data_IF_937768352539
#
_entry.id   IF_937768352539
#
_cell.length_a   1.000
_cell.length_b   1.000
_cell.length_c   1.000
_cell.angle_alpha   90.00
_cell.angle_beta   90.00
_cell.angle_gamma   90.00
#
_symmetry.space_group_name_H-M   'P 1'
#
loop_
_entity.id
_entity.type
_entity.pdbx_description
1 polymer ?
#
# COMPACT_ATOMS: atom_id res chain seq x y z
N UNK A 1 -13.92 -10.70 21.42
CA UNK A 1 -13.93 -11.00 19.65
C UNK A 1 -12.81 -10.18 18.51
N UNK A 2 -11.63 -10.40 19.26
CA UNK A 2 -10.51 -10.37 18.23
C UNK A 2 -9.34 -11.33 17.90
N UNK A 3 -10.17 -12.36 18.26
CA UNK A 3 -9.31 -13.65 18.53
C UNK A 3 -9.33 -14.93 17.10
N UNK A 4 -10.44 -14.12 15.81
CA UNK A 4 -10.56 -14.88 14.93
C UNK A 4 -10.16 -14.17 13.40
N UNK A 5 -9.57 -12.88 13.67
CA UNK A 5 -8.79 -12.32 12.87
C UNK A 5 -7.42 -12.76 12.24
N UNK A 6 -7.73 -13.57 10.81
CA UNK A 6 -6.92 -14.14 10.69
C UNK A 6 -5.23 -13.54 10.56
N UNK A 7 -4.13 -13.81 10.64
CA UNK A 7 -2.57 -13.35 11.07
C UNK A 7 -2.64 -12.12 9.91
N UNK A 8 -3.30 -12.16 8.48
CA UNK A 8 -3.32 -11.30 7.48
C UNK A 8 -4.08 -9.60 7.87
N UNK A 9 -4.60 -9.88 8.59
CA UNK A 9 -5.40 -8.72 9.09
C UNK A 9 -5.05 -7.78 10.26
N UNK A 10 -4.06 -8.58 10.85
CA UNK A 10 -3.93 -8.14 12.01
C UNK A 10 -2.51 -6.45 12.10
N UNK A 11 -3.19 -5.53 11.85
CA UNK A 11 -2.93 -4.00 12.20
C UNK A 11 -2.57 -3.58 13.39
N UNK A 12 -1.59 -3.95 13.86
CA UNK A 12 -1.36 -3.42 15.30
C UNK A 12 -1.02 -2.08 15.83
N UNK A 13 -1.97 -1.87 16.16
CA UNK A 13 -1.91 -0.32 17.09
C UNK A 13 -0.67 -0.01 17.90
N UNK A 14 0.40 1.01 17.16
CA UNK A 14 1.58 0.82 17.87
C UNK A 14 1.36 2.01 19.11
N UNK A 15 1.52 1.84 20.40
CA UNK A 15 1.69 2.48 21.15
C UNK A 15 3.14 3.80 20.75
N UNK A 16 2.53 5.03 21.01
CA UNK A 16 3.59 6.52 20.07
C UNK A 16 3.80 7.40 21.28
N UNK A 17 4.95 7.82 21.44
CA UNK A 17 5.61 9.11 21.70
C UNK A 17 6.30 9.82 20.96
N UNK A 18 5.96 11.45 21.24
CA UNK A 18 6.52 12.56 20.66
C UNK A 18 7.30 13.08 21.21
N UNK A 19 8.51 12.56 21.49
CA UNK A 19 9.77 13.18 22.77
C UNK A 19 10.14 14.60 22.22
N UNK A 20 10.44 14.74 20.61
CA UNK A 20 10.58 16.33 20.19
C UNK A 20 9.97 16.37 18.75
N UNK A 21 9.99 17.73 18.05
CA UNK A 21 9.33 17.90 16.72
C UNK A 21 9.89 16.83 15.67
N UNK A 22 9.51 16.02 15.26
CA UNK A 22 9.92 15.03 14.61
C UNK A 22 10.44 13.98 14.77
N UNK A 23 10.32 13.46 16.13
CA UNK A 23 10.75 12.37 17.12
C UNK A 23 9.73 11.74 17.30
N UNK A 24 9.90 10.46 16.70
CA UNK A 24 8.61 9.05 17.19
C UNK A 24 9.39 8.09 18.02
N UNK A 25 8.80 7.38 19.06
CA UNK A 25 9.57 6.48 19.85
C UNK A 25 7.79 5.57 19.61
N UNK A 26 8.22 4.09 18.95
CA UNK A 26 7.12 3.25 19.18
C UNK A 26 7.42 2.36 20.29
N UNK A 27 6.49 1.82 20.45
CA UNK A 27 6.81 0.68 21.65
C UNK A 27 5.45 -0.19 20.92
N UNK A 28 6.52 -2.06 21.33
CA UNK A 28 5.82 -2.60 20.28
C UNK A 28 5.78 -3.98 21.99
N UNK A 29 4.36 -4.43 22.27
CA UNK A 29 4.21 -5.17 23.15
C UNK A 29 4.01 -6.58 21.92
N UNK A 30 4.83 -7.43 21.47
CA UNK A 30 5.19 -8.98 21.63
C UNK A 30 3.98 -9.71 22.66
N UNK A 31 3.18 -10.32 21.83
CA UNK A 31 2.17 -10.98 22.53
C UNK A 31 2.43 -12.35 23.07
N UNK A 32 3.11 -12.75 22.07
CA UNK A 32 4.28 -13.94 22.01
C UNK A 32 5.61 -14.01 22.91
N UNK A 33 5.70 -12.78 23.57
CA UNK A 33 7.15 -12.70 24.19
C UNK A 33 6.91 -13.22 25.68
N UNK A 34 7.75 -13.85 26.32
CA UNK A 34 7.84 -14.26 28.20
C UNK A 34 7.48 -12.92 28.54
N UNK A 35 6.62 -13.05 29.66
CA UNK A 35 6.17 -11.67 30.82
C UNK A 35 7.09 -11.18 31.33
N UNK A 36 8.60 -11.95 31.18
CA UNK A 36 10.11 -11.19 31.53
C UNK A 36 10.85 -10.34 30.64
N UNK A 37 9.87 -10.71 29.11
CA UNK A 37 10.98 -9.73 28.10
C UNK A 37 10.66 -8.47 28.37
N UNK A 38 11.81 -7.31 28.23
CA UNK A 38 11.70 -6.02 28.16
C UNK A 38 10.89 -5.32 26.80
N UNK A 39 10.10 -4.41 26.94
CA UNK A 39 9.19 -3.95 26.30
C UNK A 39 10.01 -3.41 25.17
N UNK A 40 10.14 -3.82 23.89
CA UNK A 40 10.61 -3.44 22.73
C UNK A 40 10.10 -1.49 22.52
N UNK A 41 11.19 -1.19 22.27
CA UNK A 41 11.29 0.35 21.40
C UNK A 41 12.04 0.68 20.45
N UNK A 42 11.71 1.22 19.27
CA UNK A 42 12.10 2.10 18.26
C UNK A 42 12.32 3.59 18.29
N UNK A 43 12.96 4.35 18.26
CA UNK A 43 13.06 5.42 17.89
C UNK A 43 12.96 5.73 16.29
N UNK A 44 12.23 6.92 16.02
CA UNK A 44 12.14 6.87 14.37
C UNK A 44 12.35 8.86 14.17
N UNK A 45 13.04 9.16 13.65
CA UNK A 45 12.91 10.78 12.59
C UNK A 45 12.13 10.92 11.76
N UNK A 46 11.30 11.74 11.59
CA UNK A 46 10.47 11.67 10.44
C UNK A 46 11.61 13.22 9.40
N UNK A 47 11.24 13.46 8.03
CA UNK A 47 11.72 14.21 7.27
C UNK A 47 10.90 15.32 7.61
N UNK A 48 11.22 15.99 6.79
CA UNK A 48 10.91 17.58 7.25
C UNK A 48 9.89 18.11 6.18
N UNK A 49 10.16 17.41 5.09
CA UNK A 49 9.18 17.59 3.67
C UNK A 49 8.64 16.16 3.66
N UNK A 50 7.23 15.83 2.99
CA UNK A 50 6.62 14.57 2.88
C UNK A 50 7.47 14.15 1.34
N UNK A 51 6.95 12.96 1.33
CA UNK A 51 7.77 12.12 0.08
C UNK A 51 6.57 12.38 -0.98
N UNK A 52 5.44 12.07 -0.72
CA UNK A 52 4.41 12.42 -1.33
C UNK A 52 3.03 12.68 -0.53
N UNK A 53 1.95 13.57 -1.22
CA UNK A 53 0.63 13.90 -1.13
C UNK A 53 -0.03 13.73 -1.81
N UNK A 54 -1.09 13.18 -0.81
CA UNK A 54 -2.62 12.92 -1.82
C UNK A 54 -4.18 13.59 -1.31
N UNK A 55 -4.98 13.61 -1.63
CA UNK A 55 -6.30 14.01 -1.37
C UNK A 55 -6.50 13.34 -0.01
N UNK A 56 -6.11 12.89 0.81
CA UNK A 56 -6.60 12.39 2.08
C UNK A 56 -5.29 11.91 2.71
N UNK A 57 -4.14 12.67 2.85
CA UNK A 57 -2.97 12.81 3.15
C UNK A 57 -1.61 13.10 2.97
N UNK A 58 -0.64 13.35 3.56
CA UNK A 58 0.56 13.18 3.53
C UNK A 58 1.62 11.82 4.15
N UNK A 59 2.28 11.39 3.30
CA UNK A 59 3.53 10.29 2.99
C UNK A 59 4.54 11.08 3.78
N UNK A 60 5.35 10.22 4.57
CA UNK A 60 6.61 10.97 5.08
C UNK A 60 7.50 9.67 5.26
N UNK A 61 8.38 10.03 4.92
CA UNK A 61 10.15 9.08 5.09
C UNK A 61 10.13 8.85 6.75
N UNK A 62 10.09 8.02 7.21
CA UNK A 62 10.87 7.90 8.56
C UNK A 62 12.22 7.27 8.73
N UNK A 63 13.07 7.44 9.50
CA UNK A 63 14.44 6.69 9.66
C UNK A 63 14.27 6.02 10.78
N UNK A 64 14.99 4.98 11.08
CA UNK A 64 14.48 4.30 12.35
C UNK A 64 16.25 5.23 13.09
N UNK A 65 16.73 5.23 14.14
CA UNK A 65 17.29 6.07 15.15
C UNK A 65 18.53 4.62 15.81
N UNK A 66 17.40 4.27 16.50
CA UNK A 66 17.81 3.10 17.13
C UNK A 66 16.51 2.25 17.59
N UNK A 67 17.04 1.21 18.10
CA UNK A 67 16.33 -0.48 18.12
C UNK A 67 16.53 -1.39 17.23
N UNK A 68 16.09 -2.52 17.19
CA UNK A 68 16.20 -3.34 16.20
C UNK A 68 15.19 -3.91 15.34
N UNK A 69 15.08 -3.43 14.26
CA UNK A 69 13.96 -3.96 12.91
C UNK A 69 13.60 -5.69 13.10
N UNK A 70 12.31 -5.61 13.35
CA UNK A 70 11.83 -7.05 13.92
C UNK A 70 10.59 -6.68 13.31
N UNK A 71 10.40 -7.75 12.21
CA UNK A 71 9.58 -8.26 11.24
C UNK A 71 9.15 -9.65 11.08
N UNK A 72 8.42 -10.54 11.64
CA UNK A 72 7.59 -11.10 12.26
C UNK A 72 6.50 -11.74 11.05
N UNK A 73 5.88 -11.14 10.19
CA UNK A 73 5.09 -11.70 9.01
C UNK A 73 5.66 -11.77 7.31
N UNK A 74 5.84 -12.98 7.31
CA UNK A 74 6.55 -13.50 5.78
C UNK A 74 5.99 -13.55 4.45
N UNK A 75 4.60 -14.07 5.38
CA UNK A 75 3.76 -14.81 4.27
C UNK A 75 3.72 -13.97 2.78
N UNK A 76 3.06 -12.36 3.13
CA UNK A 76 2.57 -11.22 1.99
C UNK A 76 2.99 -10.39 1.85
N UNK A 77 4.54 -10.28 2.22
CA UNK A 77 5.58 -9.51 1.90
C UNK A 77 6.20 -9.36 -0.06
N UNK A 78 5.26 -10.18 -0.27
CA UNK A 78 5.88 -10.84 -1.39
C UNK A 78 4.67 -9.72 -2.24
N UNK A 79 3.32 -9.81 -2.44
CA UNK A 79 2.75 -8.85 -3.18
C UNK A 79 1.79 -7.51 -2.61
N UNK A 80 2.51 -7.40 -1.23
CA UNK A 80 1.61 -6.27 -0.80
C UNK A 80 2.46 -5.52 -0.25
N UNK A 81 2.86 -4.12 -0.26
CA UNK A 81 2.94 -3.33 1.09
C UNK A 81 2.99 -3.50 2.46
N UNK A 82 4.58 -3.99 3.10
CA UNK A 82 4.17 -4.20 4.77
C UNK A 82 3.71 -3.26 5.38
N UNK A 83 2.83 -3.22 6.01
CA UNK A 83 2.28 -2.71 7.21
C UNK A 83 3.05 -2.97 8.29
N UNK A 84 3.36 -1.57 9.06
CA UNK A 84 4.07 -2.04 10.04
C UNK A 84 3.02 -1.63 11.52
N UNK A 85 2.03 -1.08 11.29
CA UNK A 85 0.93 -1.11 12.45
C UNK A 85 0.46 0.45 11.82
N UNK A 86 -0.47 0.62 12.86
CA UNK A 86 -0.96 2.33 13.00
C UNK A 86 -0.64 2.98 14.43
N UNK A 87 -0.71 3.72 14.31
CA UNK A 87 -0.70 5.18 15.93
C UNK A 87 -1.41 6.37 15.35
N UNK A 88 -1.96 6.80 16.34
CA UNK A 88 -2.09 8.57 16.48
C UNK A 88 -1.73 9.42 17.25
N UNK A 89 -1.74 10.39 16.68
CA UNK A 89 -1.31 11.82 16.97
C UNK A 89 -3.04 12.69 17.19
N UNK A 90 -2.65 13.44 17.50
CA UNK A 90 -3.40 14.59 18.68
C UNK A 90 -4.54 14.68 17.39
N UNK A 91 -4.53 14.93 16.42
CA UNK A 91 -5.00 15.33 15.19
C UNK A 91 -5.20 14.50 13.99
N UNK A 92 -4.60 12.83 14.00
CA UNK A 92 -4.43 12.35 12.44
C UNK A 92 -3.92 11.02 13.39
N UNK A 93 -4.60 10.07 12.27
CA UNK A 93 -4.19 8.69 11.83
C UNK A 93 -2.65 9.07 11.10
N UNK A 94 -2.09 7.58 11.89
CA UNK A 94 -0.72 7.54 10.80
C UNK A 94 -0.61 6.17 10.78
N UNK A 95 -0.64 6.23 9.47
CA UNK A 95 -0.29 4.39 8.91
C UNK A 95 1.21 4.39 9.19
N UNK A 96 2.18 3.24 9.66
CA UNK A 96 3.46 2.90 9.02
C UNK A 96 3.31 1.62 8.46
N UNK A 97 4.01 2.35 6.85
CA UNK A 97 4.27 1.13 5.98
C UNK A 97 5.80 0.75 5.85
N UNK A 98 5.93 -0.12 5.02
CA UNK A 98 7.60 -0.47 4.53
C UNK A 98 7.78 0.56 3.60
N UNK A 99 9.20 1.30 3.50
CA UNK A 99 9.56 2.30 2.59
C UNK A 99 9.75 1.45 1.18
N UNK A 100 9.49 2.00 -0.32
CA UNK A 100 10.11 1.68 -1.22
C UNK A 100 10.38 2.64 -1.60
N UNK A 101 12.25 3.13 -1.97
CA UNK A 101 13.19 3.51 -2.51
C UNK A 101 12.52 4.08 -3.85
N UNK A 102 12.16 2.88 -4.72
CA UNK A 102 12.20 2.52 -6.06
C UNK A 102 11.07 3.96 -6.59
N UNK A 103 10.48 4.26 -5.95
CA UNK A 103 9.16 5.20 -6.41
C UNK A 103 7.86 4.21 -6.59
N UNK A 104 7.11 4.62 -8.00
CA UNK A 104 5.67 4.17 -8.00
C UNK A 104 5.89 3.83 -9.76
N UNK A 105 5.22 3.32 -10.04
CA UNK A 105 5.16 2.86 -11.72
C UNK A 105 4.65 3.81 -13.43
N UNK A 106 3.99 5.13 -12.10
CA UNK A 106 3.89 5.77 -12.81
C UNK A 106 4.79 7.05 -13.32
N UNK A 107 5.34 7.43 -12.20
CA UNK A 107 6.59 7.87 -11.83
C UNK A 107 7.64 7.44 -12.79
N UNK A 108 7.69 5.88 -12.63
CA UNK A 108 8.74 5.82 -13.61
C UNK A 108 8.25 5.65 -15.31
N UNK A 109 7.19 5.29 -15.61
CA UNK A 109 6.29 5.44 -17.29
C UNK A 109 6.59 7.44 -17.61
N UNK A 110 6.68 7.92 -16.73
CA UNK A 110 7.05 9.54 -16.74
C UNK A 110 8.04 9.82 -17.92
N UNK A 111 8.98 9.21 -16.92
CA UNK A 111 10.62 9.31 -17.38
C UNK A 111 11.12 8.71 -18.28
N UNK A 112 10.53 7.42 -18.71
CA UNK A 112 11.37 6.16 -19.42
C UNK A 112 10.09 6.47 -20.59
N UNK A 113 10.62 5.30 -21.43
CA UNK A 113 9.81 5.05 -22.58
C UNK A 113 8.94 3.45 -22.16
N UNK A 114 7.91 3.44 -22.64
CA UNK A 114 6.79 2.26 -22.67
C UNK A 114 7.44 1.11 -22.32
N UNK A 115 7.12 0.19 -21.48
CA UNK A 115 8.29 -1.07 -21.57
C UNK A 115 7.35 -2.06 -22.26
N UNK A 116 8.51 -3.04 -22.88
CA UNK A 116 8.21 -4.37 -23.70
C UNK A 116 7.44 -4.85 -22.89
N UNK A 117 6.75 -6.04 -24.47
CA UNK A 117 5.79 -6.98 -23.55
C UNK A 117 5.97 -8.23 -22.50
N UNK A 118 7.23 -7.98 -22.59
CA UNK A 118 7.90 -9.38 -21.75
C UNK A 118 8.33 -8.74 -20.10
N UNK A 119 8.44 -6.82 -20.23
CA UNK A 119 8.33 -6.51 -18.83
C UNK A 119 6.72 -6.29 -18.26
N UNK A 120 5.77 -5.89 -19.14
CA UNK A 120 4.76 -5.44 -19.13
C UNK A 120 3.79 -7.23 -18.24
N UNK A 121 4.35 -7.86 -19.17
CA UNK A 121 3.66 -9.71 -18.31
C UNK A 121 4.28 -9.75 -17.34
N UNK A 122 5.32 -9.67 -16.90
CA UNK A 122 5.99 -9.88 -15.82
C UNK A 122 5.37 -8.87 -14.29
N UNK A 123 5.30 -7.57 -14.89
CA UNK A 123 4.48 -6.89 -14.04
C UNK A 123 3.02 -7.46 -13.87
N UNK A 124 2.43 -7.39 -14.93
CA UNK A 124 0.38 -8.02 -15.00
C UNK A 124 0.67 -9.13 -14.44
N UNK A 125 1.10 -10.13 -14.21
CA UNK A 125 1.28 -11.41 -13.39
C UNK A 125 1.11 -11.29 -12.23
N UNK A 126 2.05 -10.42 -11.84
CA UNK A 126 2.35 -10.16 -10.14
C UNK A 126 1.29 -9.35 -9.53
N UNK A 127 0.43 -8.39 -9.90
CA UNK A 127 -0.69 -8.12 -9.60
C UNK A 127 -1.58 -8.34 -10.11
N UNK A 128 -2.17 -9.55 -10.51
CA UNK A 128 -3.16 -10.49 -11.09
C UNK A 128 -2.78 -11.97 -9.79
N UNK A 129 -1.34 -12.00 -9.36
CA UNK A 129 -1.35 -12.87 -8.16
C UNK A 129 -1.96 -12.39 -6.77
N UNK A 130 -1.25 -10.59 -6.76
CA UNK A 130 -2.09 -9.98 -5.98
C UNK A 130 -3.88 -9.35 -5.84
N UNK A 131 -3.88 -9.52 -6.85
CA UNK A 131 -5.62 -9.37 -6.70
C UNK A 131 -6.35 -10.90 -6.59
N UNK A 132 -5.81 -11.82 -6.91
CA UNK A 132 -6.52 -13.28 -6.70
C UNK A 132 -6.40 -13.32 -5.03
N UNK A 133 -5.50 -12.64 -4.32
CA UNK A 133 -5.35 -13.25 -2.92
C UNK A 133 -6.45 -12.23 -2.08
N UNK A 134 -6.49 -10.79 -2.79
CA UNK A 134 -7.57 -9.94 -2.25
C UNK A 134 -8.68 -10.58 -2.82
N UNK A 135 -9.05 -10.65 -3.75
CA UNK A 135 -10.58 -11.30 -4.12
C UNK A 135 -10.76 -12.33 -3.24
N UNK A 136 -10.25 -13.19 -2.85
CA UNK A 136 -10.13 -14.50 -1.77
C UNK A 136 -10.67 -14.15 -0.88
N UNK A 137 -10.30 -12.76 -0.23
CA UNK A 137 -10.30 -12.70 1.69
C UNK A 137 -11.18 -11.42 1.07
N UNK A 138 -12.13 -11.17 0.18
CA UNK A 138 -13.17 -10.22 0.17
C UNK A 138 -13.03 -9.13 0.42
N UNK A 139 -11.71 -8.48 -0.08
CA UNK A 139 -10.66 -7.15 -0.24
C UNK A 139 -10.58 -6.58 -1.73
N UNK A 140 -10.87 -4.96 -1.92
CA UNK A 140 -10.53 -4.59 -3.30
C UNK A 140 -9.95 -3.66 -3.40
N UNK A 141 -9.02 -3.17 -3.84
CA UNK A 141 -8.41 -2.11 -4.10
C UNK A 141 -7.53 -1.25 -5.51
N UNK A 142 -7.72 0.32 -5.24
CA UNK A 142 -6.89 0.96 -6.51
C UNK A 142 -5.29 1.03 -5.46
N UNK A 143 -4.73 1.13 -6.39
CA UNK A 143 -2.85 1.62 -6.35
C UNK A 143 -2.21 0.86 -6.35
N UNK A 144 -1.13 1.10 -7.06
CA UNK A 144 -0.13 0.01 -7.42
C UNK A 144 1.16 0.56 -7.20
N UNK A 145 2.27 0.20 -6.41
CA UNK A 145 3.62 0.50 -6.23
C UNK A 145 4.38 -0.72 -6.73
N UNK A 146 5.30 0.00 -7.73
CA UNK A 146 6.45 -0.75 -8.44
C UNK A 146 7.69 -0.63 -7.68
N UNK A 147 8.24 -2.12 -7.69
CA UNK A 147 9.61 -2.07 -7.89
C UNK A 147 10.54 -2.68 -8.56
N UNK A 148 11.29 -2.44 -8.52
CA UNK A 148 12.93 -2.80 -9.25
C UNK A 148 12.24 -2.39 -11.33
N UNK A 149 13.81 -2.81 -11.57
CA UNK A 149 15.10 -2.30 -11.49
C UNK A 149 15.60 -0.35 -11.66
N UNK A 150 16.55 -0.34 -10.63
CA UNK A 150 17.31 1.26 -11.17
C UNK A 150 17.74 1.48 -12.53
N UNK A 151 18.19 2.26 -13.39
CA UNK A 151 19.05 2.16 -14.05
C UNK A 151 20.29 2.13 -14.05
N UNK A 152 20.88 1.59 -12.22
CA UNK A 152 21.81 1.44 -11.75
C UNK A 152 22.33 -0.30 -11.66
N UNK A 153 20.64 -0.82 -11.58
CA UNK A 153 20.86 -2.03 -10.85
C UNK A 153 19.91 -3.00 -11.63
N UNK A 154 20.07 -3.27 -13.30
CA UNK A 154 19.02 -3.52 -14.15
C UNK A 154 18.83 -5.19 -13.58
N UNK A 155 17.60 -5.34 -13.66
CA UNK A 155 17.21 -7.22 -13.28
C UNK A 155 15.70 -7.15 -13.17
N UNK A 156 14.67 -8.41 -12.95
CA UNK A 156 13.65 -8.73 -13.21
C UNK A 156 12.37 -7.66 -12.21
N UNK A 157 11.54 -7.18 -12.72
CA UNK A 157 10.38 -6.55 -12.24
C UNK A 157 9.93 -6.95 -10.73
N UNK A 158 9.65 -6.11 -9.81
CA UNK A 158 8.88 -6.67 -8.70
C UNK A 158 7.74 -5.24 -8.05
N UNK A 159 6.83 -5.69 -7.96
CA UNK A 159 5.83 -4.99 -8.03
C UNK A 159 5.03 -5.32 -6.72
N UNK A 160 4.22 -4.41 -6.21
CA UNK A 160 3.89 -4.79 -4.90
C UNK A 160 2.58 -3.70 -4.66
N UNK A 161 1.28 -4.02 -4.14
CA UNK A 161 0.67 -3.21 -4.54
C UNK A 161 0.12 -2.43 -2.85
N UNK A 162 -0.06 -1.55 -2.81
CA UNK A 162 -0.21 -0.87 -1.96
C UNK A 162 -1.16 0.31 -1.53
N UNK A 163 -1.48 0.90 -0.44
CA UNK A 163 -2.63 1.63 -0.50
C UNK A 163 -3.82 0.65 0.32
N UNK A 164 -3.78 0.60 1.69
CA UNK A 164 -5.01 0.05 2.11
C UNK A 164 -6.01 0.93 2.90
N UNK A 165 -5.79 1.89 2.96
CA UNK A 165 -6.50 3.43 3.52
C UNK A 165 -7.81 3.25 2.96
N UNK A 166 -8.62 2.37 2.60
CA UNK A 166 -9.98 2.48 2.07
C UNK A 166 -10.65 1.15 1.27
N UNK A 167 -9.75 -0.04 2.02
CA UNK A 167 -10.17 -1.67 1.61
C UNK A 167 -11.80 -1.40 2.05
N UNK A 168 -12.68 -1.76 1.43
CA UNK A 168 -14.42 -2.35 1.90
C UNK A 168 -14.14 -3.24 1.57
N UNK A 169 -14.41 -4.01 2.85
CA UNK A 169 -15.13 -5.30 2.77
C UNK A 169 -16.29 -5.77 1.84
N UNK A 170 -16.71 -6.84 1.48
CA UNK A 170 -17.69 -6.90 0.57
C UNK A 170 -19.14 -6.18 1.30
N UNK A 171 -18.79 -6.85 3.07
CA UNK A 171 -20.21 -6.78 4.08
C UNK A 171 -20.61 -5.35 3.81
N UNK A 172 -19.75 -4.55 3.96
CA UNK A 172 -19.60 -2.97 4.58
C UNK A 172 -20.19 -2.07 3.30
N UNK A 173 -20.41 -2.24 2.24
CA UNK A 173 -20.15 -1.95 0.76
C UNK A 173 -22.09 -0.73 0.45
N UNK A 174 -22.62 -0.96 1.98
CA UNK A 174 -23.72 0.65 1.96
C UNK A 174 -23.36 1.71 2.24
N UNK A 175 -21.88 1.89 2.29
CA UNK A 175 -21.76 3.78 2.20
C UNK A 175 -20.59 4.31 1.47
N UNK A 176 -21.44 5.03 0.46
CA UNK A 176 -20.65 5.36 -0.98
C UNK A 176 -19.80 6.15 -0.96
N UNK A 177 -18.84 6.99 -0.08
CA UNK A 177 -17.86 7.12 0.49
C UNK A 177 -16.20 6.21 -1.06
N UNK A 178 -16.09 7.16 -1.99
CA UNK A 178 -15.31 7.00 -3.35
C UNK A 178 -14.44 8.61 -3.08
N UNK A 179 -13.14 8.43 -2.32
CA UNK A 179 -12.59 9.92 -2.42
C UNK A 179 -12.11 9.74 -4.05
N UNK A 180 -12.99 10.60 -4.86
CA UNK A 180 -12.38 10.97 -6.26
C UNK A 180 -11.30 12.11 -5.87
N UNK A 181 -9.97 11.52 -5.91
CA UNK A 181 -9.34 12.47 -6.57
C UNK A 181 -7.69 12.09 -7.02
N UNK A 182 -7.28 11.95 -8.36
CA UNK A 182 -6.36 11.23 -8.74
C UNK A 182 -6.44 10.53 -9.65
N UNK A 183 -7.39 9.98 -10.19
CA UNK A 183 -7.42 7.99 -10.83
C UNK A 183 -8.73 7.71 -11.61
N UNK A 184 -9.37 8.71 -12.23
CA UNK A 184 -10.46 8.50 -12.85
C UNK A 184 -10.27 8.15 -13.95
N UNK A 185 -9.09 8.21 -14.78
CA UNK A 185 -8.46 6.77 -15.93
C UNK A 185 -8.51 6.00 -15.78
N UNK A 186 -8.48 5.23 -14.83
CA UNK A 186 -8.50 3.60 -14.44
C UNK A 186 -9.61 3.05 -13.66
N UNK A 187 -10.71 3.99 -13.37
CA UNK A 187 -11.99 3.80 -12.80
C UNK A 187 -12.80 3.25 -14.07
N UNK A 188 -13.48 2.00 -13.52
CA UNK A 188 -14.42 1.52 -14.32
C UNK A 188 -15.66 2.10 -14.77
N UNK A 189 -16.31 2.07 -15.52
CA UNK A 189 -17.29 2.64 -16.13
C UNK A 189 -18.79 2.49 -15.18
N UNK A 190 -19.10 1.69 -14.13
CA UNK A 190 -19.96 1.14 -13.39
C UNK A 190 -19.40 2.22 -11.99
N UNK A 191 -18.29 2.36 -12.17
CA UNK A 191 -17.66 3.02 -10.85
C UNK A 191 -17.48 4.45 -10.94
N UNK A 192 -17.72 4.97 -12.25
CA UNK A 192 -17.99 6.46 -12.65
C UNK A 192 -19.28 7.16 -12.77
N UNK A 193 -20.04 5.66 -12.91
CA UNK A 193 -21.36 6.13 -12.96
C UNK A 193 -22.21 6.06 -11.60
N UNK A 194 -21.44 5.61 -10.49
CA UNK A 194 -22.28 5.20 -8.94
C UNK A 194 -23.35 4.71 -9.00
N UNK A 195 -23.08 3.39 -9.57
CA UNK A 195 -24.34 2.65 -9.69
C UNK A 195 -24.09 1.77 -8.19
N UNK A 196 -25.37 1.28 -8.23
CA UNK A 196 -25.55 0.72 -6.35
C UNK A 196 -25.10 -0.65 -6.55
N UNK A 197 -24.72 -1.44 -7.32
CA UNK A 197 -24.11 -2.71 -7.65
C UNK A 197 -23.09 -3.29 -8.44
N UNK A 198 -21.66 -2.21 -7.47
CA UNK A 198 -20.45 -2.61 -7.78
C UNK A 198 -19.66 -3.97 -7.56
N UNK A 199 -19.73 -4.61 -8.73
CA UNK A 199 -18.93 -5.64 -8.43
C UNK A 199 -17.45 -5.37 -8.51
N UNK A 200 -17.04 -4.98 -7.71
CA UNK A 200 -15.59 -4.46 -7.32
C UNK A 200 -14.72 -5.44 -7.55
N UNK A 201 -14.19 -7.20 -7.99
CA UNK A 201 -13.77 -7.52 -8.44
C UNK A 201 -13.65 -7.06 -10.01
N UNK A 202 -14.76 -6.95 -10.56
CA UNK A 202 -14.74 -6.68 -11.94
C UNK A 202 -14.09 -5.12 -11.97
N UNK A 203 -14.20 -4.74 -11.29
CA UNK A 203 -13.35 -3.01 -11.40
C UNK A 203 -12.15 -3.17 -11.02
N UNK A 204 -11.39 -3.60 -10.42
CA UNK A 204 -9.96 -4.50 -10.34
C UNK A 204 -9.75 -4.77 -11.86
N UNK A 205 -10.38 -5.53 -12.22
CA UNK A 205 -10.11 -5.96 -13.52
C UNK A 205 -9.93 -5.23 -14.51
N UNK A 206 -10.42 -4.15 -14.54
CA UNK A 206 -10.77 -2.80 -15.90
C UNK A 206 -9.32 -2.03 -15.37
N UNK A 207 -9.35 -2.05 -13.60
CA UNK A 207 -8.33 -0.90 -13.75
C UNK A 207 -6.88 -1.77 -13.99
N UNK A 208 -6.82 -2.39 -13.75
CA UNK A 208 -5.90 -4.21 -14.65
C UNK A 208 -5.01 -3.60 -16.16
N UNK A 209 -6.53 -3.62 -16.61
CA UNK A 209 -6.40 -3.46 -18.28
C UNK A 209 -6.11 -2.13 -18.22
N UNK A 210 -6.55 -0.99 -17.59
CA UNK A 210 -6.02 0.04 -18.14
C UNK A 210 -4.63 0.24 -17.35
N UNK A 211 -4.22 0.09 -16.49
CA UNK A 211 -2.94 0.03 -16.10
C UNK A 211 -1.89 -0.58 -17.64
N UNK A 212 -2.23 -2.13 -17.46
CA UNK A 212 -1.12 -2.78 -18.84
C UNK A 212 -1.41 -2.02 -20.09
N UNK A 213 -2.53 -1.13 -20.58
CA UNK A 213 -2.59 -0.42 -21.53
C UNK A 213 -1.51 0.64 -21.48
N UNK A 214 -1.68 1.29 -20.19
CA UNK A 214 -0.81 2.35 -19.74
C UNK A 214 0.86 2.19 -19.98
N UNK A 215 1.21 0.85 -19.08
CA UNK A 215 2.46 0.87 -19.18
C UNK A 215 3.06 0.05 -21.06
N UNK A 216 2.36 -0.60 -21.69
CA UNK A 216 2.27 -0.56 -23.12
C UNK A 216 2.34 0.53 -24.18
N UNK A 217 1.71 1.55 -23.72
CA UNK A 217 1.70 2.44 -24.64
C UNK A 217 2.14 3.72 -24.42
N UNK A 218 2.30 4.23 -23.38
CA UNK A 218 2.94 5.01 -22.53
C UNK A 218 1.25 6.56 -22.71
N UNK A 219 0.07 5.71 -22.52
CA UNK A 219 -0.94 6.75 -22.93
C UNK A 219 -2.11 6.16 -21.95
N UNK A 220 -2.93 7.15 -21.85
CA UNK A 220 -4.21 6.66 -21.22
C UNK A 220 -5.26 5.97 -21.59
N UNK A 221 -5.96 4.99 -21.34
CA UNK A 221 -6.69 3.74 -22.24
C UNK A 221 -8.08 5.24 -22.30
N UNK A 222 -8.05 5.79 -21.61
CA UNK A 222 -9.41 6.58 -21.45
C UNK A 222 -8.82 8.08 -21.57
N UNK A 223 -8.67 9.15 -22.54
CA UNK A 223 -8.39 10.48 -21.73
C UNK A 223 -9.31 11.74 -21.35
#
# INVERSE_FOLDING_TARGET
MEDELPDHVRDYKLEATFPKKREIVHFYDDPDAPPSSQRRLECWKSDKRPIGRGGQGQVFLQTCTSGSRHYTHRAYSKYFVKSLGWYEKKDSLCIAMEYVPTGDLQTYLRDHPALPEDDSRQITSQVLRGLAIMHGEGFHKNVLIQQRPTPTEPGPWWVKLSDFGISKRLEAAASGATTVMGTTEYMAPEQLRCLPDIKYPAADMWALGAMTFSILTKSCMFP
#
